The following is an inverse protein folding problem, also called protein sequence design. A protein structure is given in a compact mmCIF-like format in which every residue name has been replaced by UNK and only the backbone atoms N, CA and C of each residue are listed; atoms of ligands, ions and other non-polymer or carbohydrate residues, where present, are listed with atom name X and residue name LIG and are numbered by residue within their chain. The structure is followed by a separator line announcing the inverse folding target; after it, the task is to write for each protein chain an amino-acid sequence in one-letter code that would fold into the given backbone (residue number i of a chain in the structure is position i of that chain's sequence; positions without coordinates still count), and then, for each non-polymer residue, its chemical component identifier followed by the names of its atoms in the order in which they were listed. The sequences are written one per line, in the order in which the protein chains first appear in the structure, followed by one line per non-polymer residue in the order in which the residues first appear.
data_IF_841730596111
#
_entry.id   IF_841730596111
#
_cell.length_a   1.000
_cell.length_b   1.000
_cell.length_c   1.000
_cell.angle_alpha   90.00
_cell.angle_beta   90.00
_cell.angle_gamma   90.00
#
_symmetry.space_group_name_H-M   'P 1'
#
loop_
_entity.id
_entity.type
_entity.pdbx_description
1 polymer ?
#
# COMPACT_ATOMS: atom_id res chain seq x y z
N UNK A 1 20.53 10.31 11.09
CA UNK A 1 19.84 11.14 10.99
C UNK A 1 19.04 10.63 12.04
N UNK A 2 18.86 11.81 12.86
CA UNK A 2 17.42 11.37 13.68
C UNK A 2 16.38 11.38 13.10
N UNK A 3 15.86 10.02 13.03
CA UNK A 3 14.58 10.43 12.40
C UNK A 3 13.10 11.19 13.24
N UNK A 4 12.68 12.18 12.30
CA UNK A 4 11.75 12.79 13.16
C UNK A 4 10.72 12.63 14.16
N UNK A 5 10.65 13.31 14.86
CA UNK A 5 9.16 12.74 15.65
C UNK A 5 8.07 12.32 15.24
N UNK A 6 7.74 10.97 16.48
CA UNK A 6 6.56 9.96 15.72
C UNK A 6 5.04 10.80 15.17
N UNK A 7 4.96 10.90 14.13
CA UNK A 7 3.57 11.60 13.66
C UNK A 7 2.74 11.15 14.21
N UNK A 8 2.27 12.67 15.15
CA UNK A 8 0.93 11.82 15.70
C UNK A 8 -0.12 11.31 14.85
N UNK A 9 -0.99 10.37 16.06
CA UNK A 9 -2.08 9.62 15.07
C UNK A 9 -3.30 10.09 15.94
N UNK A 10 -4.32 10.46 14.97
CA UNK A 10 -5.40 10.99 14.72
C UNK A 10 -6.38 10.28 14.11
N UNK A 11 -7.71 10.65 14.85
CA UNK A 11 -8.61 9.86 14.58
C UNK A 11 -10.02 10.63 13.78
N UNK A 12 -10.90 9.56 13.31
CA UNK A 12 -12.11 10.15 12.65
C UNK A 12 -13.08 9.43 12.47
N UNK A 13 -14.63 9.78 12.85
CA UNK A 13 -15.67 8.47 12.84
C UNK A 13 -16.21 8.70 11.93
N UNK A 14 -15.86 7.91 10.86
CA UNK A 14 -16.47 7.88 9.41
C UNK A 14 -17.53 6.24 9.12
N UNK A 15 -18.64 7.02 8.93
CA UNK A 15 -20.25 5.47 9.09
C UNK A 15 -19.95 4.82 10.22
N UNK A 16 -19.58 4.96 11.27
CA UNK A 16 -20.11 4.63 12.90
C UNK A 16 -18.54 3.84 12.80
N UNK A 17 -17.62 4.41 12.25
CA UNK A 17 -16.42 3.21 12.61
C UNK A 17 -15.56 4.82 12.82
N UNK A 18 -14.03 4.26 13.85
CA UNK A 18 -12.90 4.49 13.86
C UNK A 18 -12.20 4.71 12.95
N UNK A 19 -11.49 5.20 11.50
CA UNK A 19 -10.82 5.15 10.97
C UNK A 19 -9.31 6.43 11.53
N UNK A 20 -8.43 5.64 12.07
CA UNK A 20 -7.04 6.09 12.55
C UNK A 20 -6.16 6.72 11.31
N UNK A 21 -5.72 7.90 11.34
CA UNK A 21 -4.44 8.46 10.36
C UNK A 21 -3.69 9.12 10.79
N UNK A 22 -2.50 9.47 9.90
CA UNK A 22 -1.33 10.45 10.22
C UNK A 22 -1.65 11.47 9.48
N UNK A 23 -1.37 12.38 9.41
CA UNK A 23 -1.06 13.75 8.48
C UNK A 23 -0.17 14.44 8.84
N UNK A 24 0.52 15.28 7.90
CA UNK A 24 1.76 16.07 8.31
C UNK A 24 1.98 16.87 6.99
N UNK A 25 2.31 18.43 7.10
CA UNK A 25 2.59 19.14 6.06
C UNK A 25 0.64 19.91 6.05
N UNK A 26 0.71 21.15 5.73
CA UNK A 26 -0.28 22.08 5.57
C UNK A 26 -0.72 22.97 3.95
N UNK A 27 0.47 22.20 3.06
CA UNK A 27 0.55 23.30 2.45
C UNK A 27 0.80 22.06 0.73
N UNK A 28 0.68 22.39 -0.66
CA UNK A 28 1.05 22.17 -1.01
C UNK A 28 -0.39 21.07 -1.94
N UNK A 29 0.54 20.24 -2.91
CA UNK A 29 -0.31 18.93 -3.75
C UNK A 29 -0.47 17.84 -2.40
N UNK A 30 -1.98 17.68 -2.36
CA UNK A 30 -2.18 16.32 -1.26
C UNK A 30 -1.71 15.07 -1.65
N UNK A 31 -1.02 13.88 -0.79
CA UNK A 31 -0.97 12.93 -1.21
C UNK A 31 -1.66 11.97 -0.31
N UNK A 32 -2.11 11.10 -0.39
CA UNK A 32 -2.82 9.94 0.30
C UNK A 32 -1.86 8.79 0.01
N UNK A 33 -1.29 8.13 1.55
CA UNK A 33 -0.12 7.13 1.30
C UNK A 33 -0.97 6.00 1.76
N UNK A 34 -1.42 4.73 0.88
CA UNK A 34 -2.24 3.78 1.22
C UNK A 34 -0.79 2.58 1.95
N UNK A 35 -1.39 2.17 3.05
CA UNK A 35 -0.35 1.32 3.31
C UNK A 35 -0.82 -0.32 2.70
N UNK A 36 0.33 -1.36 3.16
CA UNK A 36 -0.09 -2.93 2.71
C UNK A 36 -0.67 -3.82 3.71
N UNK A 37 -1.12 -5.28 3.22
CA UNK A 37 -1.51 -5.53 4.04
C UNK A 37 -0.78 -6.24 5.36
N UNK A 38 -1.24 -6.35 6.62
CA UNK A 38 -0.86 -6.49 7.77
C UNK A 38 -0.08 -4.98 8.20
N UNK A 39 -0.05 -4.77 7.58
CA UNK A 39 1.19 -2.42 8.24
C UNK A 39 0.00 -2.06 8.86
N UNK A 40 0.21 -0.07 8.66
CA UNK A 40 -0.28 0.62 8.97
C UNK A 40 0.09 1.78 8.44
N UNK A 41 -0.08 3.00 8.79
CA UNK A 41 0.70 4.27 8.57
C UNK A 41 2.06 4.40 9.08
N UNK A 42 2.58 3.60 9.84
CA UNK A 42 3.79 3.65 10.37
C UNK A 42 4.97 3.18 9.09
N UNK A 43 4.64 2.21 8.12
CA UNK A 43 5.11 2.08 6.87
C UNK A 43 5.93 2.97 6.26
N UNK A 44 5.12 4.53 6.68
CA UNK A 44 5.82 5.87 5.86
C UNK A 44 6.78 6.40 7.15
N UNK A 45 6.67 5.89 7.95
CA UNK A 45 8.28 6.54 9.14
C UNK A 45 8.89 7.05 8.60
N UNK A 46 9.78 6.37 7.62
CA UNK A 46 10.71 7.27 6.84
C UNK A 46 10.84 8.14 5.76
N UNK A 47 9.52 8.33 5.18
CA UNK A 47 9.05 9.54 4.13
C UNK A 47 8.41 10.25 4.51
N UNK A 48 7.41 10.46 4.97
CA UNK A 48 6.69 11.26 5.53
C UNK A 48 6.60 12.55 6.09
N UNK A 49 7.72 12.66 6.84
CA UNK A 49 7.99 14.02 7.74
C UNK A 49 8.78 14.64 6.74
N UNK A 50 9.37 14.16 5.71
CA UNK A 50 10.25 14.50 4.40
C UNK A 50 9.39 15.40 3.51
N UNK A 51 8.16 14.67 2.96
CA UNK A 51 7.31 14.89 2.11
C UNK A 51 6.35 16.22 2.73
N UNK A 52 6.48 16.12 3.95
CA UNK A 52 5.05 17.28 4.40
C UNK A 52 6.05 17.81 4.14
N UNK A 53 7.36 18.79 4.11
CA UNK A 53 7.63 19.60 3.62
C UNK A 53 6.90 20.28 2.58
N UNK A 54 7.14 19.70 1.84
CA UNK A 54 6.33 20.49 0.30
C UNK A 54 4.82 19.67 -0.09
N UNK A 55 4.67 18.95 1.06
CA UNK A 55 2.80 18.60 0.44
C UNK A 55 2.01 18.26 1.48
N UNK A 56 0.75 18.23 1.67
CA UNK A 56 -0.16 17.90 2.51
C UNK A 56 -0.04 16.04 2.45
N UNK A 57 0.33 15.78 3.42
CA UNK A 57 0.50 14.01 3.09
C UNK A 57 -0.22 13.68 4.32
N UNK A 58 -1.17 12.38 3.98
CA UNK A 58 -1.95 11.66 4.63
C UNK A 58 -2.15 10.22 4.40
N UNK A 59 -1.59 10.06 6.14
CA UNK A 59 -1.49 7.98 6.02
C UNK A 59 -2.47 7.52 6.46
N UNK A 60 -3.89 7.29 6.04
CA UNK A 60 -4.70 6.27 6.83
C UNK A 60 -4.28 5.03 7.50
N UNK A 61 -4.41 4.05 8.50
CA UNK A 61 -5.09 3.11 8.35
C UNK A 61 -5.74 2.27 7.99
N UNK A 62 -5.73 1.41 7.00
CA UNK A 62 -7.06 0.89 6.55
C UNK A 62 -8.06 0.19 8.09
N UNK A 63 -9.27 0.45 7.71
CA UNK A 63 -10.65 -0.35 8.19
C UNK A 63 -9.99 -2.01 8.23
N UNK A 64 -9.78 -2.64 9.57
CA UNK A 64 -9.05 -3.91 10.23
C UNK A 64 -7.57 -3.75 10.24
N UNK A 65 -7.24 -2.61 9.72
CA UNK A 65 -5.62 -2.48 10.15
C UNK A 65 -5.28 -1.50 11.52
N UNK A 66 -3.94 -1.22 11.91
CA UNK A 66 -3.82 -0.51 12.65
C UNK A 66 -4.05 -0.30 13.56
N UNK A 67 -4.62 0.80 14.20
CA UNK A 67 -5.38 1.63 15.41
C UNK A 67 -7.01 1.83 14.78
N UNK A 68 -7.20 1.69 13.28
CA UNK A 68 -8.78 1.32 12.89
C UNK A 68 -9.31 0.27 13.27
N UNK A 69 -11.00 0.61 13.64
CA UNK A 69 -11.91 -0.49 13.87
C UNK A 69 -11.56 -1.64 12.62
N UNK A 70 -11.75 -2.96 13.51
CA UNK A 70 -12.01 -4.10 12.73
C UNK A 70 -13.82 -4.78 12.62
N UNK A 71 -14.40 -4.47 12.03
CA UNK A 71 -15.99 -4.39 11.95
C UNK A 71 -16.12 -5.57 11.44
N UNK A 72 -17.04 -6.23 11.46
CA UNK A 72 -17.72 -6.83 10.67
C UNK A 72 -18.22 -6.84 9.30
N UNK A 73 -17.93 -7.05 7.95
CA UNK A 73 -18.22 -6.23 6.59
C UNK A 73 -17.44 -6.72 5.74
N UNK A 74 -17.64 -5.66 4.55
CA UNK A 74 -16.60 -5.93 3.10
C UNK A 74 -15.07 -4.94 3.67
N UNK A 75 -14.36 -6.09 3.10
CA UNK A 75 -12.88 -5.65 3.19
C UNK A 75 -12.44 -5.82 2.01
N UNK A 76 -13.36 -5.72 0.64
CA UNK A 76 -12.79 -5.57 -0.83
C UNK A 76 -11.95 -4.25 -0.89
N UNK A 77 -10.84 -4.59 -2.23
CA UNK A 77 -10.36 -3.11 -2.77
C UNK A 77 -11.65 -2.12 -3.12
N UNK A 78 -12.26 -2.28 -3.72
CA UNK A 78 -13.66 -1.02 -3.42
C UNK A 78 -13.98 -0.54 -2.09
N UNK A 79 -14.38 -1.20 -0.80
CA UNK A 79 -15.03 -0.88 0.00
C UNK A 79 -13.79 -0.06 0.93
N UNK A 80 -12.35 -0.47 0.72
CA UNK A 80 -11.58 0.20 1.24
C UNK A 80 -11.24 1.57 0.76
N UNK A 81 -11.28 1.60 -0.87
CA UNK A 81 -11.15 2.53 -1.64
C UNK A 81 -12.79 4.24 -1.48
N UNK A 82 -13.62 3.33 -0.88
CA UNK A 82 -14.62 4.27 -0.30
C UNK A 82 -13.99 4.82 0.51
N UNK A 83 -13.58 4.16 1.85
CA UNK A 83 -13.16 4.73 3.02
C UNK A 83 -12.29 5.82 3.01
N UNK A 84 -11.28 5.61 1.71
CA UNK A 84 -10.14 6.05 1.87
C UNK A 84 -10.38 7.46 0.90
N UNK A 85 -11.79 7.72 0.31
CA UNK A 85 -12.29 8.94 -0.59
C UNK A 85 -13.06 9.41 0.66
N UNK A 86 -13.88 9.08 1.68
CA UNK A 86 -14.46 9.45 2.39
C UNK A 86 -13.50 10.33 3.66
N UNK A 87 -12.43 10.03 3.68
CA UNK A 87 -11.55 10.25 4.96
C UNK A 87 -10.40 11.56 4.12
N UNK A 88 -11.01 11.50 3.06
CA UNK A 88 -9.93 12.75 2.10
C UNK A 88 -10.72 13.56 2.23
N UNK A 89 -12.50 13.47 1.87
CA UNK A 89 -13.24 14.27 1.70
C UNK A 89 -13.79 14.66 2.97
N UNK A 90 -14.00 14.25 4.08
CA UNK A 90 -13.95 14.56 5.47
C UNK A 90 -12.97 15.31 6.48
N UNK A 91 -11.57 15.22 5.67
CA UNK A 91 -10.74 16.14 5.83
C UNK A 91 -10.33 17.41 5.00
N UNK A 92 -11.31 17.64 4.41
CA UNK A 92 -11.39 19.26 3.89
C UNK A 92 -10.94 18.93 1.70
N UNK A 93 -10.85 17.65 1.60
CA UNK A 93 -9.69 17.72 0.53
C UNK A 93 -10.28 16.98 -0.71
N UNK A 94 -11.04 17.81 -1.84
CA UNK A 94 -11.36 17.40 -3.25
C UNK A 94 -10.60 16.60 -4.06
N UNK A 95 -9.45 16.41 -3.77
CA UNK A 95 -8.39 15.73 -4.85
C UNK A 95 -7.32 15.35 -4.05
N UNK A 96 -6.26 14.09 -4.53
CA UNK A 96 -5.51 13.99 -4.52
C UNK A 96 -4.34 12.89 -5.11
N UNK A 97 -3.63 12.78 -5.06
CA UNK A 97 -2.36 12.05 -5.54
C UNK A 97 -2.15 10.88 -4.57
N UNK A 98 -2.33 9.59 -5.50
CA UNK A 98 -2.44 8.22 -4.62
C UNK A 98 -1.53 7.22 -4.65
N UNK A 99 -0.46 7.19 -3.28
CA UNK A 99 0.68 6.37 -3.37
C UNK A 99 0.05 5.06 -2.50
N UNK A 100 0.41 3.99 -3.10
CA UNK A 100 -0.13 2.23 -2.87
C UNK A 100 1.08 1.66 -2.50
N UNK A 101 1.44 1.22 -1.55
CA UNK A 101 2.43 0.05 -1.38
C UNK A 101 1.35 -1.67 -1.04
N UNK A 102 1.56 -2.37 -1.91
CA UNK A 102 1.53 -3.96 -2.04
C UNK A 102 -0.31 -3.47 -2.04
N UNK A 103 -1.07 -3.95 -0.98
CA UNK A 103 -2.49 -3.88 -1.00
C UNK A 103 -3.08 -2.69 -1.17
N UNK A 104 -2.21 -1.92 -1.02
CA UNK A 104 -2.16 0.03 -0.76
C UNK A 104 -1.98 0.19 -2.10
N UNK A 105 -1.78 -0.67 -2.78
CA UNK A 105 -1.38 -0.23 -4.85
C UNK A 105 -3.00 -0.68 -5.60
N UNK A 106 -3.29 -1.85 -5.25
CA UNK A 106 -4.30 -2.49 -5.34
C UNK A 106 -5.49 -1.71 -4.96
N UNK A 107 -5.30 -0.75 -4.07
CA UNK A 107 -6.81 0.31 -3.41
C UNK A 107 -6.76 0.95 -4.04
N UNK A 108 -5.41 1.86 -4.61
CA UNK A 108 -4.93 3.05 -5.26
C UNK A 108 -5.61 2.96 -6.42
N UNK A 109 -5.04 2.01 -6.90
CA UNK A 109 -5.92 1.64 -8.60
C UNK A 109 -7.66 1.53 -8.39
N UNK A 110 -8.21 1.04 -7.30
CA UNK A 110 -9.51 0.72 -7.43
C UNK A 110 -10.37 2.27 -6.87
N UNK A 111 -9.63 2.69 -6.53
CA UNK A 111 -10.00 4.37 -5.91
C UNK A 111 -10.31 4.96 -7.15
N UNK A 112 -8.99 4.89 -8.19
CA UNK A 112 -8.83 5.68 -9.58
C UNK A 112 -9.85 5.40 -10.96
N UNK A 113 -10.47 4.23 -10.74
CA UNK A 113 -11.29 3.81 -11.61
C UNK A 113 -12.62 3.83 -10.90
N UNK A 114 -12.99 4.00 -9.18
CA UNK A 114 -14.28 4.19 -8.75
C UNK A 114 -14.70 5.41 -8.56
N UNK A 115 -13.41 6.15 -8.25
CA UNK A 115 -13.93 7.76 -8.09
C UNK A 115 -12.72 9.01 -9.06
N UNK A 116 -12.77 8.65 -10.29
CA UNK A 116 -11.51 9.42 -11.23
C UNK A 116 -11.72 10.54 -11.05
N UNK A 117 -12.63 11.60 -10.65
CA UNK A 117 -12.83 12.58 -10.58
C UNK A 117 -11.85 13.18 -9.72
N UNK A 118 -10.97 12.42 -9.04
CA UNK A 118 -10.60 12.49 -7.13
C UNK A 118 -9.25 11.99 -7.53
N UNK A 119 -9.12 11.10 -8.41
CA UNK A 119 -7.72 11.02 -8.43
C UNK A 119 -6.32 12.12 -9.36
N UNK A 120 -5.40 12.69 -8.67
CA UNK A 120 -4.90 13.64 -9.38
C UNK A 120 -3.89 12.52 -10.18
N UNK A 121 -2.88 11.98 -9.68
CA UNK A 121 -1.77 10.98 -10.13
C UNK A 121 -2.01 9.26 -9.15
N UNK A 122 -1.46 8.87 -9.78
CA UNK A 122 -1.32 7.18 -9.15
C UNK A 122 0.21 6.61 -9.27
N UNK A 123 0.39 6.39 -7.74
CA UNK A 123 2.01 5.60 -7.45
C UNK A 123 1.71 4.63 -6.70
N UNK A 124 2.21 3.38 -7.51
CA UNK A 124 2.14 1.78 -7.47
C UNK A 124 3.26 1.84 -6.57
N UNK A 125 3.65 1.27 -5.45
CA UNK A 125 4.93 0.56 -4.92
C UNK A 125 4.66 -0.90 -4.41
N UNK A 126 5.51 -1.59 -5.17
CA UNK A 126 5.53 -2.91 -5.26
C UNK A 126 3.66 -3.40 -5.14
N UNK A 127 2.91 -3.27 -6.22
CA UNK A 127 1.83 -2.87 -6.02
C UNK A 127 1.48 -4.86 -6.06
N UNK A 128 -0.12 -4.61 -5.32
CA UNK A 128 -0.48 -5.72 -5.85
C UNK A 128 -1.83 -6.11 -6.88
N UNK A 129 -2.18 -6.61 -7.62
CA UNK A 129 -3.66 -6.37 -8.49
C UNK A 129 -2.94 -6.31 -10.39
N UNK A 130 -1.57 -6.33 -10.49
CA UNK A 130 -0.91 -5.87 -11.51
C UNK A 130 -1.11 -7.31 -12.21
N UNK A 131 -0.82 -8.43 -11.63
CA UNK A 131 -0.73 -9.98 -12.01
C UNK A 131 -1.04 -11.27 -11.25
N UNK A 132 -0.94 -12.03 -11.60
CA UNK A 132 -1.46 -13.16 -10.73
C UNK A 132 -0.25 -14.27 -9.83
N UNK A 133 0.73 -13.89 -9.65
CA UNK A 133 2.16 -14.11 -9.00
C UNK A 133 2.14 -13.70 -8.19
N UNK A 134 2.48 -14.28 -6.61
CA UNK A 134 2.19 -13.61 -5.18
C UNK A 134 3.04 -14.67 -4.62
N UNK A 135 3.47 -14.44 -3.77
CA UNK A 135 3.71 -15.48 -2.66
C UNK A 135 3.50 -16.70 -2.18
N UNK A 136 4.00 -17.75 -2.13
CA UNK A 136 3.27 -18.92 -1.64
C UNK A 136 2.57 -18.77 -0.13
N UNK A 137 3.61 -18.23 0.82
CA UNK A 137 2.91 -17.75 1.95
C UNK A 137 1.50 -17.15 1.88
N UNK A 138 1.21 -16.48 1.15
CA UNK A 138 0.17 -15.59 0.85
C UNK A 138 -1.17 -16.42 0.45
N UNK A 139 -0.76 -17.05 -0.59
CA UNK A 139 -1.28 -17.97 -1.06
C UNK A 139 -1.80 -19.28 0.00
N UNK A 140 -0.91 -20.04 0.48
CA UNK A 140 -1.34 -20.92 1.97
C UNK A 140 -2.19 -20.09 2.70
N UNK A 141 -2.55 -18.88 3.33
CA UNK A 141 -2.96 -18.00 3.93
C UNK A 141 -4.26 -17.80 3.76
N UNK A 142 -4.55 -17.83 2.39
CA UNK A 142 -5.82 -18.23 2.00
C UNK A 142 -6.97 -19.74 2.03
N UNK A 143 -6.60 -20.35 2.36
CA UNK A 143 -6.57 -21.90 2.74
C UNK A 143 -7.61 -21.74 3.89
N UNK A 144 -8.76 -22.59 3.71
CA UNK A 144 -9.53 -22.55 4.78
C UNK A 144 -9.08 -23.28 5.91
N UNK A 145 -9.17 -23.30 6.95
CA UNK A 145 -8.36 -23.25 8.81
C UNK A 145 -7.09 -22.39 8.82
N UNK A 146 -7.02 -21.40 8.24
CA UNK A 146 -6.10 -20.98 8.54
C UNK A 146 -5.77 -20.18 9.47
N UNK A 147 -6.76 -19.72 9.44
CA UNK A 147 -7.04 -18.95 10.91
C UNK A 147 -7.07 -19.51 12.38
N UNK A 148 -7.09 -20.86 12.33
CA UNK A 148 -6.99 -21.50 13.07
C UNK A 148 -4.53 -21.80 13.00
N UNK A 149 -4.15 -21.93 12.40
CA UNK A 149 -2.98 -22.10 12.30
C UNK A 149 -2.17 -20.98 12.43
N UNK A 150 -2.22 -19.55 11.80
CA UNK A 150 -1.99 -18.13 11.64
C UNK A 150 -1.44 -18.04 13.68
N UNK A 151 -2.25 -18.10 14.27
CA UNK A 151 -1.72 -17.58 15.77
C UNK A 151 -0.66 -18.22 16.44
N UNK A 152 -1.07 -20.08 15.89
CA UNK A 152 0.15 -20.81 16.50
C UNK A 152 1.37 -20.35 16.19
N UNK A 153 1.42 -19.96 14.76
CA UNK A 153 2.67 -19.60 13.99
C UNK A 153 3.32 -18.02 14.54
N UNK A 154 2.11 -17.39 15.05
CA UNK A 154 2.29 -15.91 15.76
C UNK A 154 2.93 -15.97 16.70
N UNK A 155 2.33 -17.24 18.02
CA UNK A 155 2.76 -17.58 18.98
C UNK A 155 3.72 -18.57 19.58
N UNK A 156 4.64 -19.36 18.17
CA UNK A 156 5.77 -19.67 18.57
C UNK A 156 7.01 -18.66 18.96
N UNK A 157 7.55 -19.03 19.41
CA UNK A 157 8.89 -18.39 19.78
C UNK A 157 10.01 -18.59 18.12
N UNK A 158 9.78 -18.82 17.59
CA UNK A 158 10.16 -18.96 15.91
C UNK A 158 10.94 -17.67 15.63
N UNK A 159 9.96 -16.37 15.88
CA UNK A 159 10.02 -14.96 15.67
C UNK A 159 10.83 -14.49 16.54
N UNK A 160 10.83 -14.90 17.93
CA UNK A 160 12.03 -14.41 18.88
C UNK A 160 13.45 -15.72 18.44
N UNK A 161 13.78 -16.63 18.11
CA UNK A 161 14.81 -16.66 17.41
C UNK A 161 14.95 -16.39 16.03
N UNK A 162 14.58 -16.01 15.35
CA UNK A 162 14.32 -15.17 14.50
C UNK A 162 15.13 -13.52 14.50
N UNK A 163 14.63 -12.89 15.66
CA UNK A 163 15.27 -11.78 16.46
C UNK A 163 16.33 -12.06 16.96
N UNK A 164 16.57 -12.94 17.59
CA UNK A 164 18.00 -13.48 18.44
C UNK A 164 19.01 -13.75 17.32
N UNK A 165 18.64 -14.35 16.60
CA UNK A 165 19.51 -15.01 15.10
C UNK A 165 19.73 -13.59 14.94
N UNK A 166 18.98 -12.73 14.10
CA UNK A 166 18.91 -11.47 13.32
C UNK A 166 20.14 -10.22 14.68
N UNK A 167 19.68 -10.49 15.73
CA UNK A 167 20.42 -9.45 16.76
C UNK A 167 22.25 -10.22 16.32
N UNK A 168 22.28 -10.98 16.45
CA UNK A 168 23.32 -12.06 16.44
C UNK A 168 24.03 -12.02 15.33
N UNK A 169 23.35 -12.28 14.10
CA UNK A 169 23.93 -11.74 12.56
C UNK A 169 23.94 -10.34 12.20
N UNK A 170 22.97 -9.29 13.07
CA UNK A 170 23.80 -8.03 13.30
C UNK A 170 25.27 -7.91 13.82
N UNK A 171 25.28 -8.58 14.99
CA UNK A 171 26.58 -8.01 15.81
C UNK A 171 28.11 -8.67 14.95
N UNK A 172 27.74 -9.17 13.91
CA UNK A 172 28.64 -10.33 12.82
C UNK A 172 28.40 -8.94 11.30
N UNK A 173 27.67 -8.04 11.35
CA UNK A 173 27.64 -7.16 10.61
C UNK A 173 26.44 -7.77 9.13
N UNK A 174 25.83 -8.38 9.60
CA UNK A 174 24.58 -8.91 8.86
C UNK A 174 23.11 -8.46 9.06
N UNK A 175 22.55 -7.69 8.52
CA UNK A 175 21.65 -7.30 9.13
C UNK A 175 20.61 -8.06 8.55
N UNK A 176 19.35 -8.34 9.44
CA UNK A 176 18.23 -8.72 8.61
C UNK A 176 17.47 -7.93 7.63
N UNK A 177 17.37 -8.39 6.50
CA UNK A 177 16.71 -7.29 5.81
C UNK A 177 15.07 -6.36 5.95
N UNK A 178 14.62 -5.57 5.82
CA UNK A 178 13.76 -4.49 6.10
C UNK A 178 12.30 -5.51 5.85
N UNK A 179 12.27 -6.12 4.84
CA UNK A 179 11.32 -7.27 4.70
C UNK A 179 11.08 -8.24 6.07
N UNK A 180 12.19 -9.13 6.48
CA UNK A 180 12.10 -9.88 7.41
C UNK A 180 11.70 -9.16 8.53
N UNK A 181 11.81 -7.94 8.96
CA UNK A 181 11.38 -6.91 10.09
C UNK A 181 10.24 -6.81 10.00
N UNK A 182 9.31 -6.04 8.74
CA UNK A 182 8.29 -5.59 8.58
C UNK A 182 7.35 -6.41 8.62
N UNK A 183 7.77 -8.07 8.08
CA UNK A 183 6.83 -9.05 7.88
C UNK A 183 6.43 -9.79 8.93
N UNK A 184 7.49 -9.61 10.06
CA UNK A 184 7.49 -10.09 11.33
C UNK A 184 6.77 -9.69 12.25
N UNK A 185 6.67 -8.06 11.81
CA UNK A 185 5.62 -6.80 12.87
C UNK A 185 4.34 -7.55 12.53
N UNK A 186 4.21 -7.01 11.03
CA UNK A 186 2.77 -7.46 10.84
C UNK A 186 2.41 -8.85 11.17
N UNK A 187 3.15 -9.83 11.19
CA UNK A 187 3.01 -10.97 11.71
C UNK A 187 2.71 -11.47 12.93
N UNK A 188 2.67 -10.34 13.77
CA UNK A 188 2.83 -10.04 15.37
C UNK A 188 1.62 -9.99 15.63
N UNK A 189 0.82 -8.84 14.84
CA UNK A 189 -0.64 -8.49 14.97
C UNK A 189 -1.34 -9.39 14.98
N UNK A 190 -1.38 -10.38 14.11
CA UNK A 190 -2.14 -11.11 14.01
C UNK A 190 -2.36 -12.56 15.11
N UNK A 191 -1.59 -11.77 15.85
CA UNK A 191 -2.09 -12.57 17.34
C UNK A 191 -3.92 -12.54 18.09
N UNK A 192 -3.89 -10.69 18.07
CA UNK A 192 -5.35 -10.37 18.11
C UNK A 192 -6.00 -10.71 16.90
N UNK A 193 -7.62 -11.46 17.86
CA UNK A 193 -8.54 -12.42 16.53
C UNK A 193 -9.13 -11.32 16.00
N UNK A 194 -9.74 -10.26 16.62
CA UNK A 194 -10.05 -9.44 15.01
C UNK A 194 -8.96 -8.61 14.23
N UNK A 195 -7.49 -8.38 14.51
CA UNK A 195 -7.15 -8.16 13.17
C UNK A 195 -7.01 -9.45 13.03
N UNK A 196 -6.26 -10.41 12.70
CA UNK A 196 -6.45 -11.61 12.31
C UNK A 196 -7.68 -12.22 11.64
N UNK A 197 -9.03 -11.88 11.81
CA UNK A 197 -10.67 -12.30 11.27
C UNK A 197 -10.14 -11.18 9.86
N UNK A 198 -9.94 -9.87 10.17
CA UNK A 198 -10.47 -8.59 9.13
C UNK A 198 -8.94 -9.38 8.33
N UNK A 199 -8.16 -9.34 8.24
CA UNK A 199 -6.74 -10.10 7.72
C UNK A 199 -7.09 -10.85 6.89
N UNK A 200 -7.72 -12.03 7.17
CA UNK A 200 -7.93 -13.09 6.59
C UNK A 200 -9.18 -13.05 5.57
N UNK A 201 -10.08 -11.96 6.10
CA UNK A 201 -11.26 -11.22 4.79
C UNK A 201 -10.39 -11.00 3.98
N UNK A 202 -10.05 -9.87 4.04
CA UNK A 202 -8.88 -8.76 3.20
C UNK A 202 -8.17 -9.55 2.13
N UNK A 203 -7.20 -10.53 2.79
CA UNK A 203 -6.30 -11.58 1.84
C UNK A 203 -7.17 -12.51 1.10
N UNK A 204 -8.29 -13.24 1.48
CA UNK A 204 -9.29 -13.71 0.43
C UNK A 204 -10.21 -13.26 -0.58
N UNK A 205 -10.30 -11.58 -0.21
CA UNK A 205 -10.76 -10.97 -1.34
C UNK A 205 -10.03 -10.49 -2.31
N UNK A 206 -8.46 -10.73 -2.07
CA UNK A 206 -7.76 -10.46 -3.29
C UNK A 206 -6.82 -11.48 -3.98
N UNK A 207 -6.60 -12.42 -2.80
CA UNK A 207 -5.59 -13.79 -2.99
C UNK A 207 -6.80 -14.64 -2.91
N UNK A 208 -6.45 -15.82 -3.80
CA UNK A 208 -6.60 -17.30 -3.81
C UNK A 208 -5.40 -18.02 -4.08
N UNK A 209 -5.61 -19.40 -3.81
CA UNK A 209 -4.49 -20.54 -3.68
C UNK A 209 -4.16 -20.71 -5.26
N UNK A 210 -4.87 -20.21 -6.40
CA UNK A 210 -3.90 -20.11 -7.67
C UNK A 210 -3.23 -18.65 -7.45
N UNK A 211 -3.46 -17.85 -6.98
CA UNK A 211 -2.39 -16.63 -6.94
C UNK A 211 -3.13 -15.30 -7.13
N UNK A 212 -2.81 -13.98 -6.92
CA UNK A 212 -3.95 -12.79 -7.01
C UNK A 212 -5.43 -13.11 -7.53
N UNK A 213 -6.49 -13.09 -7.08
CA UNK A 213 -7.81 -12.83 -7.69
C UNK A 213 -7.96 -11.66 -8.35
N UNK A 214 -7.37 -10.68 -7.32
CA UNK A 214 -8.07 -9.62 -8.64
C UNK A 214 -6.80 -8.82 -9.27
N UNK A 215 -6.65 -8.96 -10.46
CA UNK A 215 -5.85 -8.52 -11.36
C UNK A 215 -6.53 -7.43 -12.16
N UNK A 216 -5.26 -6.28 -12.28
CA UNK A 216 -6.02 -4.74 -13.07
C UNK A 216 -5.86 -4.80 -14.23
N UNK A 217 -4.72 -5.54 -15.04
CA UNK A 217 -4.61 -6.19 -16.46
C UNK A 217 -6.15 -5.90 -17.49
N UNK A 218 -6.85 -6.19 -17.44
CA UNK A 218 -7.87 -5.59 -18.07
C UNK A 218 -8.63 -4.26 -17.85
N UNK A 219 -8.06 -3.49 -17.03
CA UNK A 219 -8.61 -2.23 -16.54
C UNK A 219 -7.66 -1.10 -16.93
N UNK A 220 -6.52 -1.59 -17.27
CA UNK A 220 -5.16 -0.24 -17.05
C UNK A 220 -5.63 0.61 -17.82
N UNK A 221 -6.40 0.31 -19.14
CA UNK A 221 -6.85 1.74 -20.45
C UNK A 221 -7.41 2.79 -19.24
N UNK A 222 -8.32 2.23 -18.05
CA UNK A 222 -8.99 3.48 -17.31
C UNK A 222 -7.71 4.41 -17.23
N UNK A 223 -6.54 4.31 -16.53
CA UNK A 223 -5.22 4.77 -16.25
C UNK A 223 -4.66 5.26 -16.94
N UNK A 224 -4.98 5.21 -18.49
CA UNK A 224 -4.33 5.77 -19.48
C UNK A 224 -3.79 7.60 -19.43
N UNK A 225 -5.17 8.35 -18.99
CA UNK A 225 -5.13 9.23 -18.91
C UNK A 225 -4.88 10.23 -17.23
N UNK A 226 -4.10 9.11 -16.26
CA UNK A 226 -3.64 9.32 -15.24
C UNK A 226 -2.29 9.27 -15.23
N UNK A 227 -1.59 10.26 -15.09
CA UNK A 227 -0.27 10.33 -14.79
C UNK A 227 0.27 8.82 -13.63
N UNK A 228 1.38 7.95 -14.06
CA UNK A 228 1.57 6.70 -13.23
C UNK A 228 2.91 6.69 -13.08
N UNK A 229 3.20 6.28 -11.77
CA UNK A 229 4.86 6.03 -11.16
C UNK A 229 4.63 4.36 -10.79
N UNK A 230 5.49 3.84 -11.35
CA UNK A 230 5.85 2.27 -10.85
C UNK A 230 7.35 1.99 -10.17
N UNK A 231 7.08 2.01 -8.70
CA UNK A 231 8.17 2.10 -8.21
C UNK A 231 8.50 0.74 -7.80
N UNK A 232 9.93 -0.32 -7.96
CA UNK A 232 9.47 -1.57 -7.41
C UNK A 232 10.88 -2.26 -6.85
N UNK A 233 10.86 -2.47 -6.36
CA UNK A 233 12.22 -3.69 -5.71
C UNK A 233 12.31 -4.32 -6.44
N UNK A 234 14.02 -4.90 -6.80
CA UNK A 234 14.51 -5.88 -8.08
C UNK A 234 14.44 -7.20 -7.08
N UNK A 235 14.52 -6.90 -6.08
CA UNK A 235 14.54 -8.34 -5.08
C UNK A 235 12.60 -8.60 -4.15
N UNK A 236 12.19 -8.11 -4.39
CA UNK A 236 10.20 -8.06 -4.29
C UNK A 236 9.87 -9.85 -4.30
N UNK A 237 10.39 -10.68 -2.83
CA UNK A 237 9.56 -12.01 -2.61
C UNK A 237 8.30 -12.23 -2.24
N UNK A 238 7.87 -11.04 -2.10
CA UNK A 238 5.93 -11.23 -2.04
C UNK A 238 5.19 -11.14 -3.66
N UNK A 239 5.97 -10.15 -3.99
CA UNK A 239 5.09 -9.52 -5.85
C UNK A 239 5.96 -9.44 -6.33
N UNK A 240 6.49 -10.25 -7.84
CA UNK A 240 7.68 -10.18 -8.32
C UNK A 240 7.53 -9.02 -8.84
N UNK A 241 8.91 -8.24 -9.55
CA UNK A 241 9.25 -7.27 -10.22
C UNK A 241 8.76 -7.30 -11.79
N UNK A 242 8.46 -8.26 -12.06
CA UNK A 242 7.86 -8.53 -13.39
C UNK A 242 6.75 -7.83 -13.78
N UNK A 243 6.01 -7.87 -12.76
CA UNK A 243 4.45 -7.65 -12.82
C UNK A 243 4.61 -5.70 -13.18
N UNK A 244 5.81 -4.96 -12.71
CA UNK A 244 6.01 -3.34 -12.97
C UNK A 244 6.31 -3.39 -14.00
N UNK A 245 7.20 -4.02 -14.71
CA UNK A 245 7.80 -4.50 -16.41
C UNK A 245 6.86 -4.45 -17.12
N UNK A 246 5.40 -6.08 -17.04
CA UNK A 246 4.72 -6.03 -17.85
C UNK A 246 4.10 -4.64 -17.86
N UNK A 247 2.79 -4.20 -16.50
CA UNK A 247 2.46 -3.22 -16.59
C UNK A 247 3.25 -1.81 -17.24
N UNK A 248 4.15 -1.56 -17.06
CA UNK A 248 5.35 -0.48 -17.98
C UNK A 248 4.92 -0.75 -19.46
N UNK A 249 5.08 -1.83 -20.27
CA UNK A 249 4.88 -2.17 -21.44
C UNK A 249 3.81 -2.42 -22.12
N UNK A 250 2.31 -2.53 -21.31
CA UNK A 250 0.86 -2.13 -21.04
C UNK A 250 0.42 -1.05 -21.15
N UNK A 251 1.54 0.20 -20.10
CA UNK A 251 1.42 1.35 -20.38
C UNK A 251 2.15 2.64 -20.80
N UNK A 252 3.27 2.68 -22.06
CA UNK A 252 4.67 3.23 -21.80
C UNK A 252 4.14 4.40 -21.54
N UNK A 253 3.20 5.62 -21.58
CA UNK A 253 3.45 6.73 -20.66
C UNK A 253 3.41 6.13 -19.27
N UNK A 254 3.48 5.49 -18.81
CA UNK A 254 4.21 5.34 -17.00
C UNK A 254 5.57 5.30 -17.30
N UNK A 255 5.84 5.88 -15.61
CA UNK A 255 7.59 5.72 -15.45
C UNK A 255 7.52 4.44 -14.31
N UNK A 256 8.45 3.68 -15.14
CA UNK A 256 8.90 2.57 -13.99
C UNK A 256 10.45 3.28 -13.41
N UNK A 257 10.66 2.93 -12.38
CA UNK A 257 12.03 2.66 -11.58
C UNK A 257 11.92 1.68 -10.88
N UNK A 258 13.61 1.12 -10.95
CA UNK A 258 13.22 -0.51 -10.20
C UNK A 258 14.55 0.07 -8.91
N UNK A 259 14.34 -0.52 -8.00
CA UNK A 259 15.32 -0.12 -6.38
C UNK A 259 16.17 -1.76 -6.60
N UNK A 260 16.91 -1.87 -6.95
CA UNK A 260 18.29 -2.69 -7.00
C UNK A 260 18.46 -3.28 -6.11
N UNK A 261 18.68 -2.55 -5.07
CA UNK A 261 18.67 -2.84 -3.44
C UNK A 261 17.71 -3.27 -2.53
N UNK A 262 17.06 -2.99 -3.17
CA UNK A 262 15.40 -3.40 -2.42
C UNK A 262 14.63 -4.58 -2.62
N UNK A 263 14.15 -4.69 -1.27
CA UNK A 263 13.07 -5.74 -1.45
C UNK A 263 11.43 -5.72 -1.58
N UNK A 264 10.42 -5.57 -0.64
CA UNK A 264 9.11 -5.38 -0.72
C UNK A 264 8.96 -3.61 0.03
N UNK A 265 9.64 -3.42 0.48
CA UNK A 265 9.58 -1.91 1.27
C UNK A 265 10.46 -0.73 0.76
N UNK A 266 10.61 -0.53 -0.47
CA UNK A 266 11.96 0.52 -0.84
C UNK A 266 11.73 1.55 -0.44
N UNK A 267 10.63 2.26 0.02
CA UNK A 267 10.19 3.33 0.60
C UNK A 267 10.96 3.18 2.46
N UNK A 268 11.27 2.25 2.66
CA UNK A 268 11.89 1.83 3.53
C UNK A 268 13.40 1.52 3.85
N UNK A 269 13.96 1.08 2.66
CA UNK A 269 14.87 0.36 2.48
C UNK A 269 15.94 1.74 1.88
N UNK A 270 15.26 2.25 0.93
CA UNK A 270 16.14 3.40 0.23
C UNK A 270 14.92 4.67 0.13
N UNK A 271 15.04 5.48 1.52
CA UNK A 271 12.78 6.52 1.74
C UNK A 271 14.21 7.61 1.00
N UNK A 272 15.24 8.03 1.09
CA UNK A 272 15.87 9.54 0.36
C UNK A 272 15.62 9.66 -1.38
N UNK A 273 15.98 7.98 -1.83
CA UNK A 273 15.51 7.79 -3.51
C UNK A 273 14.43 8.02 -3.81
N UNK A 274 13.32 7.27 -2.82
CA UNK A 274 11.93 7.55 -2.76
C UNK A 274 11.76 8.56 -2.63
N UNK A 275 11.92 9.59 -2.00
CA UNK A 275 11.41 10.89 -1.32
C UNK A 275 11.96 11.61 -2.90
N UNK A 276 12.79 11.57 -3.18
CA UNK A 276 13.25 11.98 -4.48
C UNK A 276 12.51 12.05 -6.10
N UNK A 277 12.56 10.48 -6.32
CA UNK A 277 11.61 10.00 -7.29
C UNK A 277 9.79 10.67 -7.61
N UNK A 278 9.58 10.68 -5.49
CA UNK A 278 7.95 10.78 -5.47
C UNK A 278 7.92 12.25 -6.24
N UNK A 279 8.60 12.96 -5.21
CA UNK A 279 8.66 14.51 -5.20
C UNK A 279 9.14 14.98 -7.13
N UNK A 280 10.07 14.61 -8.18
CA UNK A 280 10.43 14.57 -8.87
C UNK A 280 9.02 14.61 -10.03
N UNK A 281 8.60 13.24 -9.52
CA UNK A 281 7.26 12.54 -10.75
C UNK A 281 6.09 13.65 -10.03
N UNK A 282 5.61 14.23 -9.03
CA UNK A 282 5.43 15.11 -8.83
C UNK A 282 4.98 16.78 -9.45
N UNK A 283 6.49 17.24 -9.64
CA UNK A 283 6.62 18.05 -10.17
C UNK A 283 7.10 18.28 -11.61
N UNK A 284 7.19 17.02 -12.36
CA UNK A 284 7.26 16.80 -13.69
C UNK A 284 5.87 16.72 -14.46
N UNK A 285 4.80 16.16 -13.84
CA UNK A 285 3.91 15.63 -14.51
C UNK A 285 2.70 16.95 -14.23
N UNK A 286 1.36 16.95 -14.87
CA UNK A 286 -0.06 17.87 -14.54
C UNK A 286 -0.66 16.84 -14.20
N UNK A 287 -1.42 17.26 -12.83
CA UNK A 287 -2.40 16.33 -12.47
C UNK A 287 -3.70 16.23 -13.62
N UNK A 288 -3.89 14.62 -13.61
CA UNK A 288 -5.27 14.67 -13.95
C UNK A 288 -6.28 15.22 -14.03
N UNK A 289 -7.05 15.88 -15.42
CA UNK A 289 -8.50 16.20 -15.03
C UNK A 289 -9.44 15.36 -16.12
N UNK A 290 -9.91 14.18 -15.42
CA UNK A 290 -11.00 13.27 -16.64
C UNK A 290 -12.16 14.11 -15.40
N UNK A 291 -13.24 14.76 -16.65
CA UNK A 291 -14.17 15.04 -16.45
C UNK A 291 -15.39 14.47 -17.02
N UNK A 292 -16.62 13.80 -16.86
CA UNK A 292 -17.91 12.60 -17.04
C UNK A 292 -17.32 12.67 -18.51
N UNK A 293 -16.96 13.09 -19.77
CA UNK A 293 -16.96 13.01 -21.00
C UNK A 293 -15.66 12.01 -21.73
N UNK A 294 -14.54 12.77 -20.67
CA UNK A 294 -13.38 11.22 -20.94
C UNK A 294 -13.26 10.66 -20.54
N UNK A 295 -14.30 10.33 -19.32
CA UNK A 295 -14.17 8.94 -18.44
C UNK A 295 -15.64 8.12 -19.19
N UNK A 296 -16.56 8.99 -20.08
CA UNK A 296 -17.43 7.76 -20.93
C UNK A 296 -16.60 7.57 -22.14
N UNK A 297 -15.64 8.34 -22.52
CA UNK A 297 -15.18 7.48 -23.92
C UNK A 297 -14.12 6.73 -23.50
N UNK A 298 -13.28 6.52 -22.30
CA UNK A 298 -12.70 5.56 -21.98
C UNK A 298 -13.19 4.54 -21.45
N UNK A 299 -14.21 4.56 -20.76
CA UNK A 299 -15.62 3.56 -20.61
C UNK A 299 -15.79 2.50 -21.85
N UNK A 300 -15.57 3.43 -23.12
CA UNK A 300 -16.37 2.68 -24.62
C UNK A 300 -15.07 1.97 -25.43
N UNK A 301 -14.07 2.94 -24.52
CA UNK A 301 -12.57 2.06 -25.48
C UNK A 301 -11.90 0.46 -25.13
N UNK A 302 -12.52 0.28 -24.00
CA UNK A 302 -12.42 -1.05 -23.34
C UNK A 302 -12.97 -2.18 -23.62
#
# INVERSE_FOLDING_TARGET
VRYAEELELRELTLHGHRVAYRQAGDEGPVLVLIHGITSDSSTWRRVMPYLARRFTVIAPDLIGHGASDKPKGDYSLGAHASVVRDLLLALGHDRASFVGHSLGGGIAMQLSYQFPERCERLVLVNSGGLGRDVSLLLRAATLPGSELVLPLLAATRLLDLGRIAGGLLGRLGLRAGTDIEEIARGHATLADAETRSAFVHTLRSVVEPGGQRVNAANRLYLAEQVPLLLLWGEHDSLIPVKHGHETHALLPASRLEIFTESGHFPQLDQPERFIDLLSDFIDSTEPATLDAEGWRELLKAG
#
